data_IF_612283572838
#
_entry.id   IF_612283572838
#
_cell.length_a   1.000
_cell.length_b   1.000
_cell.length_c   1.000
_cell.angle_alpha   90.00
_cell.angle_beta   90.00
_cell.angle_gamma   90.00
#
_symmetry.space_group_name_H-M   'P 1'
#
loop_
_entity.id
_entity.type
_entity.pdbx_description
1 polymer ?
#
# COMPACT_ATOMS: atom_id res chain seq x y z
N UNK A 1 -0.13 -19.21 20.76
CA UNK A 1 -0.11 -17.57 21.36
C UNK A 1 0.14 -16.82 20.08
N UNK A 2 -1.51 -15.60 19.61
CA UNK A 2 -1.57 -15.15 18.56
C UNK A 2 -0.20 -14.10 18.79
N UNK A 3 0.32 -13.93 17.22
CA UNK A 3 1.08 -12.75 17.21
C UNK A 3 0.61 -11.54 16.94
N UNK A 4 1.09 -10.67 17.70
CA UNK A 4 0.04 -9.15 17.33
C UNK A 4 1.72 -8.35 17.21
N UNK A 5 0.84 -7.52 15.54
CA UNK A 5 1.94 -6.55 14.79
C UNK A 5 1.25 -5.49 15.27
N UNK A 6 1.58 -4.53 15.03
CA UNK A 6 1.73 -2.86 14.94
C UNK A 6 2.55 -2.31 13.61
N UNK A 7 1.46 -1.66 13.14
CA UNK A 7 1.64 -0.54 11.79
C UNK A 7 1.67 0.82 12.22
N UNK A 8 2.34 1.68 12.49
CA UNK A 8 2.75 3.08 12.26
C UNK A 8 2.37 4.01 11.06
N UNK A 9 0.97 4.26 10.96
CA UNK A 9 0.76 5.19 9.50
C UNK A 9 0.17 4.21 8.84
N UNK A 10 -0.70 4.94 7.65
CA UNK A 10 -1.42 4.28 6.72
C UNK A 10 -0.96 5.20 5.42
N UNK A 11 -0.17 5.36 5.42
CA UNK A 11 0.36 5.83 4.19
C UNK A 11 0.95 4.74 3.69
N UNK A 12 1.67 4.74 1.68
CA UNK A 12 1.97 3.80 1.25
C UNK A 12 2.72 2.63 2.54
N UNK A 13 3.89 2.62 2.31
CA UNK A 13 4.81 2.23 3.08
C UNK A 13 4.18 1.28 4.55
N UNK A 14 2.79 1.93 5.30
CA UNK A 14 2.39 1.21 6.17
C UNK A 14 0.96 0.08 5.52
N UNK A 15 0.63 0.78 4.74
CA UNK A 15 -0.92 0.14 3.92
C UNK A 15 -0.12 -1.38 3.24
N UNK A 16 1.05 -1.18 2.21
CA UNK A 16 1.80 -1.87 1.81
C UNK A 16 2.12 -3.27 2.56
N UNK A 17 2.96 -2.61 4.04
CA UNK A 17 3.01 -3.96 4.95
C UNK A 17 1.65 -4.49 5.48
N UNK A 18 1.23 -3.65 5.97
CA UNK A 18 -0.48 -4.36 6.46
C UNK A 18 -1.06 -5.15 5.33
N UNK A 19 -1.16 -4.73 3.62
CA UNK A 19 -1.81 -6.21 3.42
C UNK A 19 -0.58 -6.93 2.42
N UNK A 20 0.84 -6.80 3.03
CA UNK A 20 1.34 -7.84 2.46
C UNK A 20 0.78 -8.94 3.68
N UNK A 21 1.27 -8.40 5.27
CA UNK A 21 1.00 -9.42 6.39
C UNK A 21 -0.52 -10.28 6.16
N UNK A 22 -1.48 -9.75 5.78
CA UNK A 22 -3.03 -10.26 5.26
C UNK A 22 -2.33 -11.00 4.88
N UNK A 23 -1.73 -10.74 3.47
CA UNK A 23 -1.80 -11.97 2.27
C UNK A 23 -0.99 -13.38 2.52
N UNK A 24 -0.26 -12.39 3.51
CA UNK A 24 0.86 -13.96 3.22
C UNK A 24 1.46 -14.48 4.70
N UNK A 25 0.48 -14.11 5.67
CA UNK A 25 0.42 -14.67 6.97
C UNK A 25 -0.44 -16.48 7.08
N UNK A 26 0.65 -17.34 7.86
CA UNK A 26 0.77 -18.61 7.82
C UNK A 26 0.17 -18.68 9.16
N UNK A 27 0.19 -18.20 10.25
CA UNK A 27 0.05 -18.50 11.56
C UNK A 27 -1.09 -17.25 11.61
N UNK A 28 -2.04 -17.27 12.87
CA UNK A 28 -3.29 -16.16 13.47
C UNK A 28 -2.60 -15.41 13.80
N UNK A 29 -2.53 -14.05 13.38
CA UNK A 29 -1.59 -12.66 13.63
C UNK A 29 -2.81 -11.65 14.30
N UNK A 30 -3.16 -11.07 14.87
CA UNK A 30 -3.43 -9.68 15.10
C UNK A 30 -2.60 -8.21 14.19
N UNK A 31 -3.64 -7.89 13.80
CA UNK A 31 -2.99 -6.48 12.88
C UNK A 31 -3.64 -5.29 13.20
N UNK A 32 -2.69 -4.31 14.06
CA UNK A 32 -3.42 -3.15 14.64
C UNK A 32 -2.13 -2.22 14.07
N UNK A 33 -3.29 -0.74 13.56
CA UNK A 33 -2.33 -0.22 12.72
C UNK A 33 -3.04 1.48 13.21
N UNK A 34 -1.62 1.97 13.75
CA UNK A 34 -2.29 3.26 14.41
C UNK A 34 -1.66 4.59 13.19
N UNK A 35 -2.59 5.25 13.51
CA UNK A 35 -2.70 6.76 12.16
C UNK A 35 -2.61 7.57 13.21
N UNK A 36 -2.61 8.83 12.66
CA UNK A 36 -3.17 10.20 12.50
C UNK A 36 -3.02 11.06 11.81
N UNK A 37 -4.31 11.68 11.24
CA UNK A 37 -4.20 12.48 10.17
C UNK A 37 -4.77 13.48 10.35
N UNK A 38 -4.68 14.37 11.33
CA UNK A 38 -4.80 15.24 11.87
C UNK A 38 -3.74 16.04 11.83
N UNK A 39 -2.27 15.16 12.70
CA UNK A 39 -1.19 15.74 12.85
C UNK A 39 -0.56 15.48 11.45
N UNK A 40 -0.24 14.61 10.83
CA UNK A 40 0.13 13.49 9.84
C UNK A 40 -0.57 12.87 9.08
N UNK A 41 -1.06 14.31 7.63
CA UNK A 41 -2.18 13.75 6.88
C UNK A 41 -1.18 13.22 5.79
N UNK A 42 -2.13 12.54 4.56
CA UNK A 42 -1.42 11.58 3.90
C UNK A 42 -1.03 12.91 2.84
N UNK A 43 0.16 12.97 1.77
CA UNK A 43 0.46 13.13 0.82
C UNK A 43 -0.67 12.76 -0.52
N UNK A 44 -1.39 14.36 -0.73
CA UNK A 44 -2.76 14.50 -2.08
C UNK A 44 -2.04 14.22 -3.17
N UNK A 45 -0.83 13.85 -3.73
CA UNK A 45 -0.29 12.86 -4.54
C UNK A 45 -0.93 11.76 -5.57
N UNK A 46 -1.09 11.43 -6.51
CA UNK A 46 -0.61 10.55 -7.08
C UNK A 46 0.37 9.25 -7.22
N UNK A 47 0.13 8.14 -6.85
CA UNK A 47 1.07 7.24 -6.22
C UNK A 47 1.33 6.12 -7.68
N UNK A 48 2.36 5.77 -8.32
CA UNK A 48 2.80 4.71 -9.01
C UNK A 48 3.64 3.48 -8.53
N UNK A 49 2.75 2.39 -9.14
CA UNK A 49 3.73 1.06 -8.60
C UNK A 49 4.70 0.57 -9.40
N UNK A 50 5.10 -0.76 -9.11
CA UNK A 50 5.90 -2.20 -10.01
C UNK A 50 4.29 -3.02 -9.82
N UNK A 51 4.74 -4.12 -10.38
CA UNK A 51 3.57 -5.23 -10.59
C UNK A 51 3.64 -5.93 -10.00
N UNK A 52 4.49 -6.02 -8.57
CA UNK A 52 4.61 -6.95 -7.44
C UNK A 52 3.27 -6.50 -6.35
N UNK A 53 3.93 -4.60 -6.37
CA UNK A 53 3.08 -4.02 -5.30
C UNK A 53 1.93 -3.95 -5.81
N UNK A 54 1.35 -4.17 -7.32
CA UNK A 54 -0.15 -4.65 -7.60
C UNK A 54 -0.78 -5.85 -7.75
N UNK A 55 0.36 -6.39 -7.74
CA UNK A 55 -0.49 -7.94 -7.20
C UNK A 55 -0.93 -8.07 -5.70
N UNK A 56 0.07 -7.58 -5.07
CA UNK A 56 -0.18 -7.24 -3.33
C UNK A 56 -1.47 -6.61 -3.46
N UNK A 57 -1.60 -5.89 -3.72
CA UNK A 57 -2.78 -4.89 -3.40
C UNK A 57 -3.74 -6.09 -3.83
N UNK A 58 -3.80 -6.10 -5.27
CA UNK A 58 -5.22 -6.98 -5.86
C UNK A 58 -5.58 -7.91 -5.26
N UNK A 59 -4.22 -8.93 -4.78
CA UNK A 59 -4.62 -10.27 -4.25
C UNK A 59 -5.23 -10.34 -2.64
N UNK A 60 -4.44 -9.14 -1.79
CA UNK A 60 -5.13 -8.67 -0.33
C UNK A 60 -6.39 -8.18 0.11
N UNK A 61 -7.00 -7.42 -1.62
CA UNK A 61 -8.03 -6.90 -1.62
C UNK A 61 -9.45 -7.67 -2.00
N UNK A 62 -8.79 -8.77 -2.87
CA UNK A 62 -9.33 -9.41 -3.52
C UNK A 62 -10.20 -8.85 -4.72
N UNK A 63 -9.74 -7.92 -5.29
CA UNK A 63 -9.81 -6.49 -6.06
C UNK A 63 -9.41 -6.69 -7.90
N UNK A 64 -9.97 -6.19 -8.28
CA UNK A 64 -9.24 -6.32 -9.83
C UNK A 64 -10.27 -4.83 -10.85
N UNK A 65 -9.75 -5.17 -12.44
CA UNK A 65 -9.97 -3.87 -12.68
C UNK A 65 -11.49 -3.34 -13.13
N UNK A 66 -12.41 -4.40 -13.09
CA UNK A 66 -13.63 -4.18 -12.89
C UNK A 66 -13.76 -3.79 -11.68
N UNK A 67 -13.55 -4.35 -10.28
CA UNK A 67 -14.12 -3.75 -8.90
C UNK A 67 -12.61 -3.30 -8.09
N UNK A 68 -12.84 -2.13 -8.85
CA UNK A 68 -11.42 -1.33 -8.81
C UNK A 68 -12.24 0.14 -7.55
N UNK A 69 -11.61 -0.69 -5.92
CA UNK A 69 -12.05 0.58 -5.02
C UNK A 69 -11.08 1.64 -4.64
N UNK A 70 -10.02 1.52 -4.95
CA UNK A 70 -9.12 2.43 -5.29
C UNK A 70 -8.57 3.96 -6.28
N UNK A 71 -9.45 3.48 -7.09
CA UNK A 71 -9.53 4.20 -8.44
C UNK A 71 -8.11 4.62 -8.92
N UNK A 72 -7.81 3.01 -9.05
CA UNK A 72 -6.77 2.50 -9.57
C UNK A 72 -6.56 2.55 -11.40
N UNK A 73 -5.61 3.01 -12.01
CA UNK A 73 -5.35 3.68 -13.64
C UNK A 73 -4.59 2.37 -13.95
N UNK A 74 -4.32 1.66 -15.28
CA UNK A 74 -3.37 0.83 -15.66
C UNK A 74 -2.19 1.81 -16.35
N UNK A 75 -1.04 0.78 -15.62
CA UNK A 75 0.07 1.52 -16.05
C UNK A 75 1.04 -0.24 -16.39
N UNK A 76 1.35 0.31 -18.10
CA UNK A 76 1.65 -0.47 -18.78
C UNK A 76 3.32 -0.41 -18.94
N UNK A 77 3.92 0.97 -18.66
CA UNK A 77 5.55 0.68 -18.41
C UNK A 77 5.86 2.27 -18.13
N UNK A 78 6.95 2.54 -18.71
CA UNK A 78 7.40 4.14 -18.41
C UNK A 78 7.79 4.54 -19.48
N UNK A 79 6.79 5.95 -20.36
CA UNK A 79 7.73 6.69 -21.39
C UNK A 79 8.38 7.78 -20.81
N UNK A 80 9.96 7.40 -21.44
CA UNK A 80 10.99 8.51 -20.88
C UNK A 80 11.20 9.39 -21.98
N UNK A 81 10.58 10.71 -22.00
CA UNK A 81 10.81 11.66 -23.21
C UNK A 81 12.11 12.77 -22.93
N UNK A 82 12.63 12.99 -23.57
CA UNK A 82 13.80 13.90 -23.61
C UNK A 82 15.03 13.36 -22.40
N UNK A 83 14.80 12.15 -22.03
CA UNK A 83 15.50 11.77 -21.12
C UNK A 83 17.20 11.37 -21.98
N UNK A 84 17.04 11.07 -22.97
CA UNK A 84 18.47 10.88 -23.80
C UNK A 84 18.61 11.89 -25.06
N UNK A 85 20.14 12.43 -25.28
CA UNK A 85 20.48 13.37 -26.08
C UNK A 85 20.57 13.06 -27.46
N UNK A 86 20.35 11.86 -28.00
CA UNK A 86 20.24 10.88 -29.22
C UNK A 86 18.78 10.46 -29.51
N UNK A 87 18.10 9.89 -28.32
CA UNK A 87 16.99 9.38 -28.53
C UNK A 87 15.65 10.52 -27.66
N UNK A 88 14.81 10.64 -28.52
CA UNK A 88 13.62 11.63 -28.00
C UNK A 88 12.73 10.95 -27.43
N UNK A 89 12.41 9.62 -27.62
CA UNK A 89 11.50 8.80 -26.04
C UNK A 89 12.00 7.52 -26.60
N UNK A 90 11.52 7.00 -25.22
CA UNK A 90 11.94 5.57 -25.23
C UNK A 90 10.88 4.95 -24.05
N UNK A 91 10.22 3.79 -24.17
CA UNK A 91 9.46 3.23 -23.89
C UNK A 91 10.40 1.47 -22.95
N UNK A 92 10.19 1.77 -21.53
CA UNK A 92 10.68 0.61 -20.93
C UNK A 92 8.94 0.27 -20.46
N UNK A 93 9.04 -1.02 -21.25
CA UNK A 93 7.74 -1.90 -21.06
C UNK A 93 8.08 -3.28 -19.36
N UNK A 94 6.55 -3.11 -18.59
CA UNK A 94 7.30 -4.18 -17.77
C UNK A 94 7.20 -5.48 -18.30
N UNK A 95 8.23 -5.59 -18.64
CA UNK A 95 8.75 -7.57 -19.08
C UNK A 95 7.65 -7.63 -20.09
N UNK A 96 6.48 -8.29 -19.74
CA UNK A 96 5.72 -8.95 -21.10
C UNK A 96 4.28 -8.39 -21.01
N UNK A 97 3.65 -8.24 -22.25
CA UNK A 97 1.65 -7.88 -22.17
C UNK A 97 1.21 -8.19 -20.86
N UNK A 98 1.59 -8.83 -20.26
CA UNK A 98 0.35 -9.36 -18.94
C UNK A 98 0.55 -8.64 -18.02
N UNK A 99 2.11 -8.37 -17.12
CA UNK A 99 2.94 -7.44 -16.84
C UNK A 99 2.29 -5.52 -16.33
N UNK A 100 1.13 -5.64 -15.71
CA UNK A 100 0.56 -4.36 -15.85
C UNK A 100 0.66 -3.78 -13.84
N UNK A 101 1.24 -2.38 -14.03
CA UNK A 101 1.02 -2.13 -12.64
C UNK A 101 -0.11 -1.20 -12.22
N UNK A 102 -0.47 -0.51 -11.49
CA UNK A 102 -1.35 0.84 -11.16
C UNK A 102 -0.47 1.78 -10.98
N UNK A 103 -1.28 3.45 -11.30
CA UNK A 103 -1.42 4.26 -10.68
C UNK A 103 -2.64 4.00 -9.74
N UNK A 104 -2.91 4.80 -8.47
CA UNK A 104 -3.59 5.29 -7.58
C UNK A 104 -3.23 6.20 -6.27
N UNK A 105 -4.58 6.14 -6.08
CA UNK A 105 -5.00 7.55 -4.91
C UNK A 105 -4.88 7.08 -3.47
N UNK A 106 -3.60 7.80 -2.86
CA UNK A 106 -3.64 7.08 -1.27
C UNK A 106 -4.20 7.41 -0.52
N UNK A 107 -5.12 8.37 -0.68
CA UNK A 107 -6.71 8.12 0.42
C UNK A 107 -7.42 6.82 0.05
N UNK A 108 -7.39 6.67 -1.46
CA UNK A 108 -8.60 5.72 -1.30
C UNK A 108 -7.99 4.16 -0.71
N UNK A 109 -6.70 4.01 -0.97
CA UNK A 109 -6.07 3.01 -0.50
C UNK A 109 -6.27 2.80 0.88
N UNK A 110 -5.60 3.87 2.28
CA UNK A 110 -5.80 4.04 3.00
C UNK A 110 -7.56 3.71 4.10
N UNK A 111 -8.26 4.32 3.35
CA UNK A 111 -9.68 4.59 3.52
C UNK A 111 -10.57 2.88 3.58
N UNK A 112 -9.92 2.30 2.07
CA UNK A 112 -10.06 0.81 2.34
C UNK A 112 -9.50 -0.25 3.36
N UNK A 113 -7.87 0.25 4.03
CA UNK A 113 -7.60 -0.40 5.13
C UNK A 113 -8.13 0.21 6.62
N UNK A 114 -8.31 1.54 6.45
CA UNK A 114 -9.09 1.75 7.92
C UNK A 114 -10.48 0.78 7.93
N UNK A 115 -10.98 0.61 7.27
CA UNK A 115 -12.42 0.18 7.10
C UNK A 115 -12.23 -1.51 6.90
N UNK A 116 -10.84 -1.87 6.75
CA UNK A 116 -11.03 -3.21 6.64
C UNK A 116 -10.90 -4.23 7.69
N UNK A 117 -12.21 -5.10 7.71
CA UNK A 117 -12.54 -5.85 9.11
C UNK A 117 -11.23 -7.01 9.47
N UNK A 118 -9.98 -6.93 8.94
CA UNK A 118 -9.02 -7.97 8.92
C UNK A 118 -8.06 -7.12 9.68
N UNK A 119 -8.23 -5.62 10.09
CA UNK A 119 -7.21 -4.55 10.60
C UNK A 119 -8.28 -3.99 11.48
N UNK A 120 -7.54 -3.97 13.15
CA UNK A 120 -7.84 -3.06 13.80
C UNK A 120 -7.40 -1.81 13.89
N UNK A 121 -7.42 -0.64 13.48
CA UNK A 121 -7.54 1.19 12.98
C UNK A 121 -7.31 1.58 14.04
N UNK A 122 -6.35 2.66 15.02
CA UNK A 122 -6.67 3.31 15.70
C UNK A 122 -6.01 4.26 15.34
N UNK A 123 -6.99 5.76 15.94
CA UNK A 123 -6.69 7.04 15.32
C UNK A 123 -6.15 7.61 16.91
N UNK A 124 -4.49 7.61 16.41
CA UNK A 124 -4.07 7.89 17.51
C UNK A 124 -2.64 8.49 17.21
N UNK A 125 -2.04 9.49 17.75
CA UNK A 125 -0.64 10.00 17.25
C UNK A 125 0.53 9.20 18.76
N UNK A 126 1.35 8.33 17.71
CA UNK A 126 2.07 7.33 18.35
C UNK A 126 3.67 8.15 18.78
N UNK A 127 4.31 8.42 19.80
CA UNK A 127 5.28 9.53 20.12
C UNK A 127 6.50 8.71 20.57
N UNK A 128 6.19 7.93 21.11
CA UNK A 128 7.33 6.39 21.63
C UNK A 128 6.67 5.05 21.37
N UNK A 129 6.45 4.39 20.56
CA UNK A 129 6.13 3.27 20.06
C UNK A 129 6.52 1.76 21.12
N UNK A 130 7.84 2.40 21.40
CA UNK A 130 8.14 0.98 22.19
C UNK A 130 7.31 1.13 23.67
N UNK A 131 7.00 2.44 24.53
CA UNK A 131 6.24 2.57 25.52
C UNK A 131 4.93 2.31 25.01
N UNK A 132 4.32 2.87 23.85
CA UNK A 132 2.63 3.36 23.83
C UNK A 132 1.92 2.11 23.43
N UNK A 133 3.10 1.11 22.67
CA UNK A 133 2.05 0.05 22.07
C UNK A 133 2.54 -1.36 22.39
N UNK A 134 1.54 -2.11 22.37
CA UNK A 134 1.73 -3.54 23.27
C UNK A 134 1.91 -4.31 22.12
N UNK A 135 2.83 -4.58 21.29
CA UNK A 135 2.75 -5.82 20.40
C UNK A 135 4.02 -6.59 20.09
N UNK A 136 4.15 -7.34 19.41
CA UNK A 136 5.73 -8.40 19.15
C UNK A 136 6.52 -7.67 17.67
N UNK A 137 5.91 -7.16 17.24
CA UNK A 137 6.55 -6.48 15.80
C UNK A 137 5.85 -5.23 15.92
N UNK A 138 6.24 -4.04 15.84
CA UNK A 138 6.02 -2.86 15.32
C UNK A 138 7.20 -2.47 13.74
N UNK A 139 6.42 -1.80 12.94
CA UNK A 139 6.57 -1.47 11.92
C UNK A 139 6.66 0.02 11.60
#
# INVERSE_FOLDING_TARGET
MKKKIAIIGVGSGGAITALHYLLHQKEDVEIDIYYDSHHHPLESVGQSTTVEVTETIARALECNWKDNPIDSTLKTGILYENWSKTEKEFFHPFFYMGGVAMHYTPILLANVLVNHPAFKCIQKEVIDPEKDIDADYIF
#
